data_IF_006025294039
#
_entry.id   IF_006025294039
#
_cell.length_a   1.000
_cell.length_b   1.000
_cell.length_c   1.000
_cell.angle_alpha   90.00
_cell.angle_beta   90.00
_cell.angle_gamma   90.00
#
_symmetry.space_group_name_H-M   'P 1'
#
loop_
_entity.id
_entity.type
_entity.pdbx_description
1 polymer ?
#
# COMPACT_ATOMS: atom_id res chain seq x y z
N UNK A 1 -50.08 -3.34 -48.17
CA UNK A 1 -50.64 -3.12 -46.66
C UNK A 1 -49.68 -3.61 -44.96
N UNK A 2 -49.32 -2.37 -44.60
CA UNK A 2 -48.37 -2.66 -44.03
C UNK A 2 -48.43 -2.99 -42.43
N UNK A 3 -47.76 -3.27 -41.72
CA UNK A 3 -47.36 -3.36 -39.98
C UNK A 3 -46.23 -3.06 -39.51
N UNK A 4 -46.40 -1.40 -38.60
CA UNK A 4 -45.55 -0.62 -38.05
C UNK A 4 -45.13 -0.39 -37.08
N UNK A 5 -43.80 -0.48 -36.81
CA UNK A 5 -42.79 -0.40 -35.38
C UNK A 5 -44.06 0.39 -34.33
N UNK A 6 -44.05 0.04 -33.51
CA UNK A 6 -44.47 0.67 -31.74
C UNK A 6 -43.15 1.55 -31.36
N UNK A 7 -43.45 2.72 -31.78
CA UNK A 7 -42.69 4.00 -31.04
C UNK A 7 -42.52 3.96 -29.40
N UNK A 8 -41.37 3.49 -28.74
CA UNK A 8 -42.12 4.18 -27.78
C UNK A 8 -41.31 5.52 -27.43
N UNK A 9 -42.55 6.59 -26.32
CA UNK A 9 -42.62 7.93 -26.23
C UNK A 9 -41.85 8.02 -25.07
N UNK A 10 -40.67 9.08 -25.47
CA UNK A 10 -39.67 9.97 -24.52
C UNK A 10 -41.43 10.66 -23.48
N UNK A 11 -40.64 10.23 -21.77
CA UNK A 11 -41.29 11.38 -21.09
C UNK A 11 -41.16 12.53 -20.98
N UNK A 12 -41.64 13.50 -20.86
CA UNK A 12 -41.88 15.01 -20.60
C UNK A 12 -40.93 15.02 -19.30
N UNK A 13 -40.43 16.51 -19.05
CA UNK A 13 -39.76 17.25 -17.94
C UNK A 13 -40.59 17.64 -16.76
N UNK A 14 -41.04 17.68 -15.78
CA UNK A 14 -41.44 18.29 -14.99
C UNK A 14 -41.30 19.80 -15.33
N UNK A 15 -41.63 20.65 -14.41
CA UNK A 15 -42.18 22.13 -14.99
C UNK A 15 -41.05 22.45 -13.58
N UNK A 16 -40.58 24.00 -13.58
CA UNK A 16 -39.77 24.54 -12.84
C UNK A 16 -40.30 25.03 -11.39
N UNK A 17 -40.09 24.41 -10.45
CA UNK A 17 -39.82 25.41 -9.15
C UNK A 17 -39.05 26.28 -8.99
N UNK A 18 -39.35 27.53 -8.97
CA UNK A 18 -38.51 28.68 -8.68
C UNK A 18 -38.77 29.25 -6.86
N UNK A 19 -37.63 28.88 -6.52
CA UNK A 19 -37.54 29.59 -5.32
C UNK A 19 -36.23 30.78 -5.12
N UNK A 20 -37.26 31.89 -4.62
CA UNK A 20 -36.49 33.14 -4.64
C UNK A 20 -35.79 33.07 -3.55
N UNK A 21 -34.68 33.25 -3.85
CA UNK A 21 -33.27 33.91 -3.00
C UNK A 21 -33.91 35.26 -2.62
N UNK A 22 -33.74 35.67 -1.43
CA UNK A 22 -33.56 37.01 -1.15
C UNK A 22 -31.87 37.76 -0.74
N UNK A 23 -32.00 38.68 -1.39
CA UNK A 23 -30.92 39.62 -1.71
C UNK A 23 -30.65 40.29 -0.57
N UNK A 24 -29.49 40.22 0.26
CA UNK A 24 -28.80 40.89 1.10
C UNK A 24 -27.29 41.21 0.64
N UNK A 25 -27.05 42.24 0.40
CA UNK A 25 -26.31 43.40 1.13
C UNK A 25 -24.72 43.14 1.40
N UNK A 26 -24.06 43.51 0.75
CA UNK A 26 -22.57 44.34 0.82
C UNK A 26 -22.38 44.63 2.34
N UNK A 27 -21.12 44.91 2.81
CA UNK A 27 -20.75 45.94 3.65
C UNK A 27 -19.07 46.00 2.78
N UNK A 28 -18.43 46.81 3.28
CA UNK A 28 -17.78 48.25 3.14
C UNK A 28 -16.25 47.67 3.02
N UNK A 29 -15.30 48.14 2.27
CA UNK A 29 -13.95 48.13 2.98
C UNK A 29 -13.81 48.88 4.11
N UNK A 30 -12.57 48.20 4.47
CA UNK A 30 -11.68 48.48 5.23
C UNK A 30 -10.29 47.91 6.15
N UNK A 31 -9.18 47.60 5.58
CA UNK A 31 -8.30 47.90 6.47
C UNK A 31 -7.30 46.49 7.19
N UNK A 32 -5.96 45.68 6.79
CA UNK A 32 -5.39 46.13 7.28
C UNK A 32 -3.86 45.12 7.04
N UNK A 33 -2.69 45.77 6.57
CA UNK A 33 -1.37 45.30 6.44
C UNK A 33 -1.60 43.74 6.28
N UNK A 34 -0.02 43.33 5.25
CA UNK A 34 0.28 42.15 4.79
C UNK A 34 1.42 42.29 5.69
N UNK A 35 2.42 40.73 5.11
CA UNK A 35 2.76 39.84 6.46
C UNK A 35 4.38 39.89 6.66
N UNK A 36 4.33 39.67 8.37
CA UNK A 36 5.61 39.25 8.97
C UNK A 36 5.48 37.74 8.89
N UNK A 37 6.88 37.26 8.14
CA UNK A 37 7.71 35.89 7.51
C UNK A 37 7.43 34.92 8.89
N UNK A 38 7.36 33.54 8.10
CA UNK A 38 7.14 32.55 9.24
C UNK A 38 8.80 31.83 9.41
N UNK A 39 8.68 31.24 10.29
CA UNK A 39 10.29 31.00 11.13
C UNK A 39 11.07 29.95 9.82
N UNK A 40 12.32 30.00 9.50
CA UNK A 40 13.15 29.06 9.24
C UNK A 40 13.60 28.44 10.63
N UNK A 41 13.46 26.78 9.90
CA UNK A 41 14.10 25.78 10.37
C UNK A 41 15.31 25.33 9.83
N UNK A 42 16.30 25.76 10.30
CA UNK A 42 17.72 25.00 9.86
C UNK A 42 17.73 23.89 10.62
N UNK A 43 18.10 23.13 9.07
CA UNK A 43 18.64 21.86 8.81
C UNK A 43 19.47 21.29 10.10
N UNK A 44 19.12 20.42 10.64
CA UNK A 44 20.16 19.87 11.57
C UNK A 44 20.42 18.25 10.74
N UNK A 45 22.11 18.58 10.72
CA UNK A 45 22.41 17.14 9.94
C UNK A 45 22.07 15.81 10.55
N UNK A 46 21.80 14.70 10.05
CA UNK A 46 21.39 13.73 10.23
C UNK A 46 23.06 12.79 9.98
N UNK A 47 23.47 12.36 11.31
CA UNK A 47 24.72 11.55 11.65
C UNK A 47 24.16 10.02 11.51
N UNK A 48 24.63 9.72 10.27
CA UNK A 48 24.56 8.26 10.15
C UNK A 48 25.89 7.84 10.88
N UNK A 49 24.95 6.43 11.73
CA UNK A 49 25.80 5.87 11.98
C UNK A 49 25.97 4.06 10.70
N UNK A 50 27.33 3.73 10.38
CA UNK A 50 26.90 2.87 9.18
C UNK A 50 28.28 2.38 9.58
N UNK A 51 28.36 1.13 10.45
CA UNK A 51 29.53 0.70 10.48
C UNK A 51 29.60 -0.60 9.42
N UNK A 52 30.95 0.05 8.14
CA UNK A 52 31.29 -0.85 8.06
C UNK A 52 32.33 -1.96 8.57
N UNK A 53 32.55 -3.32 7.92
CA UNK A 53 32.49 -3.95 7.14
C UNK A 53 33.42 -4.81 7.07
N UNK A 54 33.37 -5.94 6.46
CA UNK A 54 35.03 -7.25 6.37
C UNK A 54 34.25 -8.32 5.94
N UNK A 55 34.08 -8.74 4.91
CA UNK A 55 33.82 -10.50 4.36
C UNK A 55 35.28 -10.97 4.86
N UNK A 56 35.01 -12.53 4.85
CA UNK A 56 35.99 -13.46 4.29
C UNK A 56 36.01 -14.96 4.26
N UNK A 57 36.30 -15.51 3.30
CA UNK A 57 35.47 -16.83 2.99
C UNK A 57 36.89 -17.64 3.18
N UNK A 58 36.73 -19.09 3.27
CA UNK A 58 37.65 -19.90 3.29
C UNK A 58 38.05 -20.77 4.45
N UNK A 59 37.28 -21.54 4.51
CA UNK A 59 37.28 -23.23 4.83
C UNK A 59 39.02 -24.14 5.60
N UNK A 60 38.76 -24.75 6.69
CA UNK A 60 39.27 -25.77 6.85
C UNK A 60 38.57 -26.75 7.87
N UNK A 61 38.56 -27.67 7.77
CA UNK A 61 38.33 -29.16 8.75
C UNK A 61 39.37 -29.10 9.66
N UNK A 62 38.50 -29.49 11.05
CA UNK A 62 38.91 -30.12 12.07
C UNK A 62 38.27 -31.06 12.87
N UNK A 63 38.22 -32.63 12.99
CA UNK A 63 38.36 -33.47 14.08
C UNK A 63 38.93 -32.84 15.67
N UNK A 64 38.27 -33.57 16.65
CA UNK A 64 38.98 -34.26 17.71
C UNK A 64 37.68 -33.71 18.68
N UNK A 65 36.76 -34.42 19.50
CA UNK A 65 37.01 -35.71 20.33
C UNK A 65 38.21 -35.45 21.49
N UNK A 66 37.72 -35.42 22.67
CA UNK A 66 38.69 -35.55 23.90
C UNK A 66 37.73 -35.10 25.11
N UNK A 67 37.01 -35.57 25.96
CA UNK A 67 37.02 -36.04 27.26
C UNK A 67 37.52 -34.87 28.31
N UNK A 68 36.77 -34.28 29.41
CA UNK A 68 37.09 -34.59 30.87
C UNK A 68 36.13 -33.94 31.51
N UNK A 69 35.06 -34.59 32.33
CA UNK A 69 35.23 -35.04 33.69
C UNK A 69 35.10 -34.43 35.08
N UNK A 70 34.06 -33.84 35.28
CA UNK A 70 33.93 -33.46 36.83
C UNK A 70 32.80 -34.27 37.42
N UNK A 71 33.58 -34.91 38.45
CA UNK A 71 32.66 -35.18 39.47
C UNK A 71 32.35 -34.54 40.16
N UNK A 72 30.13 -34.99 40.21
CA UNK A 72 29.47 -34.30 41.10
C UNK A 72 29.03 -35.31 42.13
N UNK A 73 29.69 -35.07 43.12
CA UNK A 73 29.86 -35.79 44.33
C UNK A 73 28.42 -34.64 44.96
N UNK A 74 27.55 -35.44 45.23
CA UNK A 74 26.38 -35.56 46.13
C UNK A 74 26.65 -34.53 47.66
N UNK A 75 25.83 -33.52 47.94
CA UNK A 75 25.73 -33.06 48.97
C UNK A 75 23.94 -32.69 48.97
N UNK A 76 23.42 -33.65 49.29
CA UNK A 76 22.02 -33.55 50.18
C UNK A 76 21.67 -32.85 51.06
N UNK A 77 21.04 -31.64 51.44
CA UNK A 77 20.80 -31.09 52.90
C UNK A 77 19.58 -30.45 52.35
N UNK A 78 18.40 -30.63 52.37
CA UNK A 78 17.05 -30.09 52.47
C UNK A 78 16.89 -28.83 54.19
N UNK A 79 16.95 -27.46 53.57
CA UNK A 79 15.69 -26.77 54.12
C UNK A 79 15.02 -26.07 53.51
N UNK A 80 13.61 -25.77 53.88
CA UNK A 80 12.59 -25.03 53.34
C UNK A 80 12.45 -23.59 53.45
N UNK A 81 12.77 -22.43 52.48
CA UNK A 81 12.45 -21.20 52.88
C UNK A 81 12.35 -20.72 51.47
N UNK A 82 10.74 -19.73 51.21
CA UNK A 82 10.28 -18.61 50.99
C UNK A 82 10.02 -18.81 49.16
N UNK A 83 8.96 -18.80 48.80
CA UNK A 83 7.94 -18.95 47.60
C UNK A 83 9.21 -18.19 46.67
N UNK A 84 9.57 -18.59 45.74
CA UNK A 84 10.33 -17.71 44.20
C UNK A 84 9.16 -17.53 43.71
N UNK A 85 8.59 -16.01 44.00
CA UNK A 85 7.75 -15.22 43.02
C UNK A 85 8.14 -15.61 41.24
N UNK A 86 7.34 -16.01 40.61
CA UNK A 86 7.42 -16.19 39.25
C UNK A 86 8.18 -15.09 38.72
N UNK A 87 9.42 -15.03 37.96
CA UNK A 87 10.59 -14.28 37.78
C UNK A 87 10.56 -14.13 36.24
N UNK A 88 9.12 -13.47 35.55
CA UNK A 88 9.04 -14.03 34.49
C UNK A 88 10.26 -12.93 33.43
N UNK A 89 10.65 -14.00 32.65
CA UNK A 89 12.25 -13.27 31.67
C UNK A 89 11.50 -11.80 31.15
N UNK A 90 12.59 -11.75 31.05
CA UNK A 90 12.81 -10.15 30.03
C UNK A 90 11.66 -9.92 29.04
N UNK A 91 11.95 -11.83 28.32
CA UNK A 91 11.47 -11.70 26.96
C UNK A 91 9.72 -12.11 27.32
N UNK A 92 9.65 -13.11 27.96
CA UNK A 92 8.07 -13.42 28.43
C UNK A 92 7.08 -12.14 28.65
N UNK A 93 7.73 -10.88 29.61
CA UNK A 93 6.93 -9.84 29.99
C UNK A 93 7.08 -8.70 28.87
N UNK A 94 7.87 -8.81 27.66
CA UNK A 94 8.52 -8.21 26.44
C UNK A 94 7.02 -8.65 25.14
N UNK A 95 6.81 -10.24 25.25
CA UNK A 95 5.82 -10.89 24.27
C UNK A 95 4.13 -10.57 24.80
N UNK A 96 4.36 -10.54 26.31
CA UNK A 96 3.04 -10.03 26.62
C UNK A 96 2.98 -8.65 26.63
N UNK A 97 3.76 -7.84 26.88
CA UNK A 97 3.49 -6.55 26.52
C UNK A 97 3.29 -6.13 24.88
N UNK A 98 3.75 -6.99 24.16
CA UNK A 98 3.53 -6.81 22.71
C UNK A 98 2.36 -7.43 22.11
N UNK A 99 1.67 -8.71 22.53
CA UNK A 99 0.65 -9.20 22.73
C UNK A 99 -0.69 -8.42 23.01
N UNK A 100 -0.77 -7.91 24.31
CA UNK A 100 -1.50 -6.53 24.74
C UNK A 100 -1.63 -5.38 23.64
N UNK A 101 -0.53 -4.93 23.12
CA UNK A 101 -0.78 -4.18 22.23
C UNK A 101 -1.07 -4.25 21.07
N UNK A 102 -0.99 -5.50 20.81
CA UNK A 102 -1.38 -5.85 18.92
C UNK A 102 -3.30 -6.26 19.18
N UNK A 103 -3.40 -6.79 20.76
CA UNK A 103 -5.29 -6.80 21.12
C UNK A 103 -5.78 -5.46 21.11
N UNK A 104 -5.19 -4.72 22.00
CA UNK A 104 -5.99 -3.08 21.80
C UNK A 104 -5.73 -2.34 20.30
N UNK A 105 -4.55 -2.73 19.82
CA UNK A 105 -4.81 -1.83 18.44
C UNK A 105 -5.94 -2.83 17.63
N UNK A 106 -6.02 -4.12 17.68
CA UNK A 106 -7.17 -4.58 17.13
C UNK A 106 -8.41 -4.52 17.63
N UNK A 107 -8.68 -4.15 18.73
CA UNK A 107 -9.90 -3.98 19.35
C UNK A 107 -10.59 -2.27 18.93
N UNK A 108 -9.20 -1.19 18.63
CA UNK A 108 -9.52 -0.11 18.08
C UNK A 108 -9.81 0.23 16.78
N UNK A 109 -9.28 -0.96 16.42
CA UNK A 109 -9.04 -1.07 14.76
C UNK A 109 -10.67 -1.63 14.54
N UNK A 110 -11.46 -2.63 14.97
CA UNK A 110 -12.69 -3.58 14.28
C UNK A 110 -13.24 -2.31 15.07
N UNK A 111 -13.66 -1.68 16.25
CA UNK A 111 -14.32 -0.43 16.39
C UNK A 111 -14.47 0.30 15.58
N UNK A 112 -13.48 0.63 15.31
CA UNK A 112 -13.55 2.11 14.28
C UNK A 112 -14.23 1.83 13.07
N UNK A 113 -13.74 0.46 12.28
CA UNK A 113 -14.03 -0.25 11.34
C UNK A 113 -15.78 0.11 11.08
N UNK A 114 -16.10 -0.66 12.06
CA UNK A 114 -17.56 -0.61 12.19
C UNK A 114 -18.26 0.83 12.32
N UNK A 115 -18.10 1.43 13.47
CA UNK A 115 -18.28 2.55 13.08
C UNK A 115 -18.50 3.62 12.06
N UNK A 116 -16.85 3.16 11.05
CA UNK A 116 -17.11 4.20 9.83
C UNK A 116 -18.23 3.55 8.76
N UNK A 117 -18.37 2.24 9.43
CA UNK A 117 -19.47 1.90 8.11
C UNK A 117 -20.77 2.11 8.95
N UNK A 118 -21.63 2.41 9.79
CA UNK A 118 -22.58 2.57 10.33
C UNK A 118 -22.78 4.37 10.18
N UNK A 119 -22.05 5.28 10.30
CA UNK A 119 -21.81 6.88 10.46
C UNK A 119 -21.29 7.47 9.53
N UNK A 120 -20.45 6.51 8.92
CA UNK A 120 -19.72 7.14 7.58
C UNK A 120 -18.47 7.81 8.49
N UNK A 121 -17.21 8.44 7.97
CA UNK A 121 -15.87 8.70 8.20
C UNK A 121 -16.20 10.30 9.10
N UNK A 122 -16.16 11.09 8.17
CA UNK A 122 -16.68 12.46 8.42
C UNK A 122 -17.18 12.92 9.61
N UNK A 123 -18.37 11.94 9.93
CA UNK A 123 -19.33 12.16 10.94
C UNK A 123 -19.35 12.29 12.47
N UNK A 124 -17.65 11.44 12.38
CA UNK A 124 -17.00 10.24 13.61
C UNK A 124 -15.90 11.00 13.67
N UNK A 125 -15.77 10.87 15.30
CA UNK A 125 -14.10 11.31 15.96
C UNK A 125 -13.21 10.17 16.49
N UNK A 126 -12.16 10.80 16.80
CA UNK A 126 -11.53 9.37 17.48
C UNK A 126 -11.82 9.59 19.18
N UNK A 127 -12.20 10.40 19.65
CA UNK A 127 -13.13 10.32 20.47
C UNK A 127 -14.32 9.64 20.99
N UNK A 128 -14.83 9.12 19.92
CA UNK A 128 -15.88 8.49 19.63
C UNK A 128 -15.99 7.08 19.35
N UNK A 129 -14.40 6.70 18.83
CA UNK A 129 -13.85 5.70 18.62
C UNK A 129 -13.30 4.67 20.37
N UNK A 130 -12.50 6.07 21.02
CA UNK A 130 -12.17 5.89 22.45
C UNK A 130 -13.27 5.62 23.41
N UNK A 131 -14.37 5.73 23.05
CA UNK A 131 -15.50 5.64 23.99
C UNK A 131 -16.42 4.61 23.79
N UNK A 132 -16.53 4.16 21.95
CA UNK A 132 -17.20 3.07 21.98
C UNK A 132 -15.94 1.59 22.27
N UNK A 133 -14.76 1.76 22.15
CA UNK A 133 -13.93 0.73 22.53
C UNK A 133 -12.96 0.82 24.28
N UNK A 134 -14.08 1.53 24.88
CA UNK A 134 -13.73 1.47 26.56
C UNK A 134 -12.05 1.96 26.51
N UNK A 135 -11.27 2.56 26.07
CA UNK A 135 -9.96 3.54 26.25
C UNK A 135 -9.44 4.52 26.17
N UNK A 136 -8.76 5.01 26.94
CA UNK A 136 -8.65 6.46 26.85
C UNK A 136 -8.35 7.14 25.07
N UNK A 137 -8.77 8.47 24.83
CA UNK A 137 -8.23 8.93 23.56
C UNK A 137 -6.91 8.81 22.99
N UNK A 138 -5.72 9.14 24.35
CA UNK A 138 -4.58 8.71 24.51
C UNK A 138 -4.16 7.43 23.46
N UNK A 139 -4.69 6.36 24.03
CA UNK A 139 -4.39 5.15 23.74
C UNK A 139 -4.33 5.08 22.48
N UNK A 140 -5.56 5.85 22.04
CA UNK A 140 -5.82 5.44 20.41
C UNK A 140 -5.01 6.20 19.42
N UNK A 141 -4.19 7.26 20.05
CA UNK A 141 -2.94 8.16 19.38
C UNK A 141 -1.96 7.10 19.90
N UNK A 142 -1.69 6.60 20.55
CA UNK A 142 -0.65 6.04 20.56
C UNK A 142 -0.23 4.58 19.63
N UNK A 143 -1.51 4.49 19.56
CA UNK A 143 -1.67 3.20 18.27
C UNK A 143 -1.66 3.81 16.47
N UNK A 144 -2.55 4.93 16.70
CA UNK A 144 -2.61 5.60 15.10
C UNK A 144 -2.35 7.36 15.25
N UNK A 145 -1.72 7.77 14.57
CA UNK A 145 -1.11 9.12 14.21
C UNK A 145 -2.90 9.67 13.86
N UNK A 146 -3.24 9.64 12.85
CA UNK A 146 -4.45 10.25 12.74
C UNK A 146 -5.56 9.16 12.08
N UNK A 147 -6.83 9.71 11.88
CA UNK A 147 -7.75 9.10 11.65
C UNK A 147 -7.71 8.23 10.32
N UNK A 148 -7.45 8.83 9.84
CA UNK A 148 -7.43 8.62 8.17
C UNK A 148 -6.05 7.61 8.73
N UNK A 149 -5.39 7.05 9.07
CA UNK A 149 -4.20 5.91 9.53
C UNK A 149 -4.91 4.78 9.95
N UNK A 150 -6.36 4.81 11.16
CA UNK A 150 -7.18 3.98 11.74
C UNK A 150 -8.05 3.17 11.03
N UNK A 151 -8.86 4.52 9.78
CA UNK A 151 -9.32 3.93 8.65
C UNK A 151 -8.48 3.18 7.67
N UNK A 152 -7.61 3.48 7.52
CA UNK A 152 -6.89 2.10 6.44
C UNK A 152 -6.18 0.70 6.61
N UNK A 153 -5.80 1.11 8.26
CA UNK A 153 -4.97 -0.25 8.87
C UNK A 153 -5.77 -1.82 8.31
N UNK A 154 -4.86 -2.04 8.08
CA UNK A 154 -5.58 -3.75 7.47
C UNK A 154 -5.51 -3.76 6.24
N UNK A 155 -6.25 -2.63 5.91
CA UNK A 155 -6.61 -2.47 4.61
C UNK A 155 -6.07 -1.93 3.12
N UNK A 156 -4.56 -1.58 3.47
CA UNK A 156 -4.12 -1.07 2.60
C UNK A 156 -2.82 -1.95 2.36
N UNK A 157 -2.71 -3.66 2.11
CA UNK A 157 -1.29 -4.57 1.79
C UNK A 157 -1.18 -3.77 0.25
N UNK A 158 -1.93 -3.75 -0.56
CA UNK A 158 -1.73 -3.40 -1.85
C UNK A 158 -0.44 -2.62 -2.50
N UNK A 159 -0.44 -1.46 -0.97
CA UNK A 159 0.48 -0.23 -0.99
C UNK A 159 1.73 -1.00 -0.92
N UNK A 160 2.37 -2.14 -0.47
CA UNK A 160 3.43 -2.80 -0.78
C UNK A 160 3.78 -4.21 -1.33
N UNK A 161 2.14 -4.52 -2.14
CA UNK A 161 1.65 -5.59 -2.42
C UNK A 161 3.00 -5.87 -3.97
N UNK A 162 3.11 -4.61 -4.71
CA UNK A 162 3.72 -4.82 -6.28
C UNK A 162 5.04 -4.91 -5.91
N UNK A 163 5.72 -4.08 -5.16
CA UNK A 163 7.04 -4.34 -4.88
C UNK A 163 7.53 -5.32 -4.45
N UNK A 164 6.88 -6.06 -3.26
CA UNK A 164 6.93 -7.34 -3.01
C UNK A 164 6.62 -8.24 -4.04
N UNK A 165 5.99 -8.44 -4.57
CA UNK A 165 5.72 -9.21 -5.81
C UNK A 165 7.09 -9.29 -6.63
N UNK A 166 7.64 -8.04 -6.87
CA UNK A 166 9.17 -8.13 -7.61
C UNK A 166 10.01 -8.48 -7.07
N UNK A 167 10.21 -8.23 -5.35
CA UNK A 167 11.39 -9.08 -4.83
C UNK A 167 11.60 -10.32 -4.30
N UNK A 168 10.09 -10.35 -4.30
CA UNK A 168 9.66 -12.36 -3.97
C UNK A 168 9.28 -13.56 -5.33
N UNK A 169 9.62 -12.49 -6.38
CA UNK A 169 9.31 -13.16 -7.55
C UNK A 169 10.19 -14.68 -7.72
N UNK A 170 10.13 -15.67 -8.26
CA UNK A 170 10.71 -16.67 -8.00
C UNK A 170 12.20 -16.56 -9.35
N UNK A 171 13.07 -16.84 -8.78
CA UNK A 171 14.37 -16.80 -9.30
C UNK A 171 13.88 -17.34 -10.94
N UNK A 172 14.85 -16.11 -11.90
CA UNK A 172 14.26 -16.65 -13.41
C UNK A 172 13.04 -15.91 -13.62
N UNK A 173 11.95 -15.65 -13.11
CA UNK A 173 11.03 -14.96 -13.57
C UNK A 173 11.71 -13.24 -13.46
N UNK A 174 11.75 -13.02 -14.56
CA UNK A 174 11.34 -11.57 -15.04
C UNK A 174 10.20 -10.29 -13.81
N UNK A 175 10.73 -9.11 -13.66
CA UNK A 175 9.99 -8.47 -13.25
C UNK A 175 8.84 -7.80 -13.32
N UNK A 176 8.58 -8.00 -15.04
CA UNK A 176 7.39 -7.45 -15.42
C UNK A 176 6.72 -8.53 -15.31
N UNK A 177 7.11 -9.66 -15.39
CA UNK A 177 6.32 -10.82 -15.24
C UNK A 177 5.28 -11.30 -14.09
N UNK A 178 6.23 -10.86 -13.04
CA UNK A 178 5.69 -10.87 -11.57
C UNK A 178 4.73 -10.23 -11.53
N UNK A 179 4.90 -8.59 -12.17
CA UNK A 179 3.97 -7.54 -12.02
C UNK A 179 2.36 -7.85 -13.06
N UNK A 180 2.76 -8.62 -14.18
CA UNK A 180 1.55 -9.14 -14.80
C UNK A 180 0.91 -10.20 -13.46
N UNK A 181 1.41 -11.23 -13.36
CA UNK A 181 0.82 -11.59 -12.70
C UNK A 181 0.40 -11.00 -11.57
N UNK A 182 0.56 -10.47 -10.69
CA UNK A 182 0.06 -9.60 -9.33
C UNK A 182 -0.72 -8.96 -9.72
N UNK A 183 -0.58 -7.95 -11.18
CA UNK A 183 -1.79 -6.95 -11.28
C UNK A 183 -3.10 -8.03 -11.58
N UNK A 184 -3.57 -9.30 -12.61
CA UNK A 184 -4.28 -10.49 -12.36
C UNK A 184 -5.02 -10.60 -11.37
N UNK A 185 -4.16 -11.13 -9.92
CA UNK A 185 -4.79 -11.61 -9.08
C UNK A 185 -5.19 -10.23 -8.08
N UNK A 186 -4.67 -8.85 -8.24
CA UNK A 186 -4.98 -7.57 -7.32
C UNK A 186 -6.71 -7.49 -8.06
N UNK A 187 -6.60 -7.36 -9.63
CA UNK A 187 -7.90 -7.24 -10.05
C UNK A 187 -8.88 -7.98 -9.83
N UNK A 188 -8.79 -9.02 -9.94
CA UNK A 188 -9.78 -9.76 -9.65
C UNK A 188 -10.18 -10.35 -7.49
N UNK A 189 -8.75 -9.92 -6.99
CA UNK A 189 -9.36 -10.11 -5.69
C UNK A 189 -10.22 -8.61 -5.03
N UNK A 190 -9.78 -7.82 -5.60
CA UNK A 190 -10.41 -5.98 -5.74
C UNK A 190 -11.79 -6.28 -5.91
N UNK A 191 -11.95 -6.60 -7.25
CA UNK A 191 -13.06 -6.40 -7.50
C UNK A 191 -14.75 -7.47 -6.95
N UNK A 192 -13.74 -8.80 -7.13
CA UNK A 192 -14.57 -10.08 -6.21
C UNK A 192 -15.25 -9.99 -4.89
N UNK A 193 -13.81 -9.45 -4.25
CA UNK A 193 -14.73 -9.18 -2.63
C UNK A 193 -15.60 -8.13 -2.85
N UNK A 194 -15.69 -7.19 -3.60
CA UNK A 194 -17.19 -6.32 -3.64
C UNK A 194 -18.26 -7.07 -3.68
N UNK A 195 -18.40 -8.30 -4.03
CA UNK A 195 -19.68 -9.48 -3.34
C UNK A 195 -19.72 -9.50 -1.84
N UNK A 196 -19.03 -9.13 -1.01
CA UNK A 196 -18.71 -9.09 0.61
C UNK A 196 -19.38 -7.63 1.08
N UNK A 197 -20.56 -7.27 1.68
CA UNK A 197 -21.17 -6.03 2.31
C UNK A 197 -20.27 -5.20 2.57
N UNK A 198 -18.94 -5.81 3.97
CA UNK A 198 -18.11 -4.74 4.44
C UNK A 198 -17.43 -4.16 3.38
N UNK A 199 -16.83 -4.60 2.32
CA UNK A 199 -15.99 -4.38 1.60
C UNK A 199 -17.11 -3.40 0.72
N UNK A 200 -18.32 -3.50 0.27
CA UNK A 200 -19.32 -2.09 -0.51
C UNK A 200 -19.36 -1.21 0.72
N UNK A 201 -19.45 -1.57 1.62
CA UNK A 201 -19.54 -0.26 2.76
C UNK A 201 -18.12 0.58 3.23
N UNK A 202 -16.81 -0.12 3.18
CA UNK A 202 -15.47 0.46 3.21
C UNK A 202 -15.31 1.38 1.92
N UNK A 203 -15.62 0.78 0.59
CA UNK A 203 -15.52 1.71 -0.75
C UNK A 203 -16.62 3.24 -0.67
N UNK A 204 -18.03 2.73 -0.49
CA UNK A 204 -18.87 3.81 -0.12
C UNK A 204 -18.33 4.96 1.08
N UNK A 205 -17.57 4.20 1.77
CA UNK A 205 -16.68 5.34 2.78
C UNK A 205 -15.83 6.17 2.41
N UNK A 206 -15.07 5.51 1.63
CA UNK A 206 -14.39 5.90 0.68
C UNK A 206 -14.84 7.18 -0.39
N UNK A 207 -15.38 7.20 -1.16
CA UNK A 207 -15.92 7.84 -2.04
C UNK A 207 -16.94 8.68 -1.61
N UNK A 208 -17.28 8.70 -0.29
CA UNK A 208 -18.06 9.59 0.06
C UNK A 208 -17.28 10.79 1.08
N UNK A 209 -16.19 10.03 0.99
CA UNK A 209 -15.37 11.54 1.96
C UNK A 209 -14.47 11.68 1.01
N UNK A 210 -13.90 13.24 0.90
CA UNK A 210 -13.03 13.78 0.13
C UNK A 210 -11.46 13.74 0.49
N UNK A 211 -11.43 13.39 2.34
CA UNK A 211 -10.54 13.46 2.98
C UNK A 211 -10.01 12.06 2.43
N UNK A 212 -10.36 10.85 2.61
CA UNK A 212 -10.54 9.42 2.61
C UNK A 212 -9.86 9.39 0.90
N UNK A 213 -10.59 10.03 -0.19
CA UNK A 213 -9.89 9.68 -1.33
C UNK A 213 -8.49 10.76 -1.78
N UNK A 214 -8.36 11.82 -0.88
CA UNK A 214 -7.03 12.55 -0.63
C UNK A 214 -6.05 11.06 0.13
N UNK A 215 -6.45 10.98 0.70
CA UNK A 215 -5.61 9.83 1.36
C UNK A 215 -5.07 8.59 0.69
N UNK A 216 -6.06 8.47 0.01
CA UNK A 216 -5.97 6.81 -0.79
C UNK A 216 -4.61 7.23 -1.93
N UNK A 217 -5.38 8.58 -2.55
CA UNK A 217 -4.29 9.24 -3.71
C UNK A 217 -2.55 8.99 -3.25
N UNK A 218 -2.80 9.40 -1.53
CA UNK A 218 -1.43 9.73 -1.29
C UNK A 218 -1.06 8.40 -1.40
N UNK A 219 -1.28 7.06 -0.73
CA UNK A 219 -1.25 5.83 -0.36
C UNK A 219 -0.75 5.49 -2.11
N UNK A 220 -1.30 5.85 -3.09
CA UNK A 220 -1.53 5.38 -4.48
C UNK A 220 0.36 6.28 -4.67
N UNK A 221 0.39 6.52 -4.55
CA UNK A 221 2.09 7.36 -4.55
C UNK A 221 2.97 7.12 -4.07
N UNK A 222 2.78 5.94 -2.81
CA UNK A 222 3.81 5.95 -1.84
C UNK A 222 4.00 4.42 -2.56
N UNK A 223 3.13 3.82 -3.22
CA UNK A 223 2.79 2.05 -3.35
C UNK A 223 3.60 2.68 -5.04
N UNK A 224 3.53 3.31 -5.54
CA UNK A 224 4.58 3.64 -6.74
C UNK A 224 5.95 3.67 -6.12
N UNK A 225 6.34 4.76 -5.14
CA UNK A 225 7.71 4.51 -5.14
C UNK A 225 7.97 3.65 -4.47
N UNK A 226 7.49 2.88 -3.68
CA UNK A 226 7.93 1.57 -3.69
C UNK A 226 8.21 0.09 -4.25
N UNK A 227 7.47 0.81 -5.56
CA UNK A 227 7.51 -0.10 -6.99
C UNK A 227 8.64 0.03 -7.89
N UNK A 228 9.12 1.80 -7.54
CA UNK A 228 9.98 2.21 -8.32
C UNK A 228 11.34 1.48 -7.93
N UNK A 229 11.26 1.88 -6.29
CA UNK A 229 12.60 1.32 -5.99
C UNK A 229 13.15 -0.25 -5.94
N UNK A 230 12.14 -0.92 -6.16
CA UNK A 230 12.07 -2.55 -6.13
C UNK A 230 12.57 -3.38 -7.55
N UNK A 231 12.08 -2.28 -8.29
CA UNK A 231 12.72 -2.69 -9.84
C UNK A 231 13.51 -1.84 -10.18
N UNK A 232 14.17 -0.96 -9.37
CA UNK A 232 15.33 -0.48 -9.84
C UNK A 232 16.68 -1.00 -8.84
N UNK A 233 16.33 -2.18 -7.95
CA UNK A 233 16.84 -2.99 -7.39
C UNK A 233 16.78 -4.52 -8.50
N UNK A 234 15.74 -4.80 -8.46
CA UNK A 234 15.66 -6.06 -9.24
C UNK A 234 16.45 -5.60 -10.71
N UNK A 235 16.59 -4.95 -11.67
CA UNK A 235 17.44 -4.42 -13.23
C UNK A 235 18.78 -4.05 -12.38
N UNK A 236 19.17 -3.61 -11.56
CA UNK A 236 20.71 -3.54 -11.12
C UNK A 236 21.47 -4.98 -10.96
N UNK A 237 20.59 -5.73 -10.30
CA UNK A 237 20.65 -7.19 -9.75
C UNK A 237 21.11 -7.87 -11.32
N UNK A 238 19.97 -7.67 -12.12
CA UNK A 238 20.16 -8.56 -13.63
C UNK A 238 21.39 -7.56 -14.60
N UNK A 239 21.55 -6.43 -14.47
CA UNK A 239 22.76 -6.21 -15.10
C UNK A 239 24.54 -6.66 -14.62
N UNK A 240 24.49 -6.75 -12.99
CA UNK A 240 25.21 -7.12 -12.35
C UNK A 240 25.45 -8.65 -12.52
N UNK A 241 24.62 -9.68 -13.12
CA UNK A 241 24.22 -10.69 -13.64
C UNK A 241 24.33 -11.04 -14.85
N UNK A 242 24.82 -9.65 -15.68
CA UNK A 242 25.42 -10.05 -17.42
C UNK A 242 24.54 -10.19 -18.17
N UNK A 243 22.96 -9.76 -17.81
CA UNK A 243 21.65 -9.19 -18.38
C UNK A 243 21.38 -7.90 -18.16
N UNK A 244 22.35 -7.23 -19.04
CA UNK A 244 21.63 -5.32 -18.89
C UNK A 244 20.51 -5.21 -19.93
N UNK A 245 19.92 -3.97 -19.36
CA UNK A 245 18.78 -3.73 -20.19
C UNK A 245 19.05 -2.58 -21.32
N UNK A 246 18.35 -2.41 -22.05
CA UNK A 246 18.33 -1.61 -23.45
C UNK A 246 18.63 -0.40 -22.78
N UNK A 247 17.49 0.24 -21.34
CA UNK A 247 17.79 1.93 -20.77
C UNK A 247 18.08 1.33 -19.58
N UNK A 248 19.05 2.71 -18.94
CA UNK A 248 18.79 2.76 -17.95
C UNK A 248 18.36 2.45 -16.78
N UNK A 249 18.60 1.41 -15.60
CA UNK A 249 17.33 1.37 -14.65
C UNK A 249 16.97 2.38 -13.77
N UNK A 250 17.78 3.59 -13.88
CA UNK A 250 17.04 4.95 -13.33
C UNK A 250 15.90 5.32 -13.80
N UNK A 251 15.67 5.80 -15.27
CA UNK A 251 14.89 5.97 -16.19
C UNK A 251 13.38 5.19 -15.98
N UNK A 252 13.85 3.99 -16.35
CA UNK A 252 12.74 3.13 -16.59
C UNK A 252 12.07 2.56 -15.26
N UNK A 253 12.47 2.38 -14.20
CA UNK A 253 12.17 1.74 -12.40
C UNK A 253 10.73 2.72 -12.57
N UNK A 254 11.35 4.63 -12.57
CA UNK A 254 10.23 5.17 -11.96
C UNK A 254 8.64 5.07 -12.92
N UNK A 255 9.27 5.34 -14.45
CA UNK A 255 8.63 5.06 -15.41
C UNK A 255 7.56 4.24 -15.33
N UNK A 256 7.59 2.71 -15.43
CA UNK A 256 7.15 1.67 -15.41
C UNK A 256 6.51 1.56 -14.09
N UNK A 257 6.88 1.85 -13.02
CA UNK A 257 6.40 1.78 -11.76
C UNK A 257 4.64 2.93 -11.72
N UNK A 258 4.67 4.09 -12.42
CA UNK A 258 4.38 4.79 -13.03
C UNK A 258 2.96 4.65 -13.91
N UNK A 259 3.14 4.04 -14.56
CA UNK A 259 2.21 3.52 -15.67
C UNK A 259 1.58 2.37 -15.03
N UNK A 260 2.19 1.32 -14.47
CA UNK A 260 1.45 0.34 -13.54
C UNK A 260 0.60 0.98 -12.69
N UNK A 261 1.06 1.80 -11.46
CA UNK A 261 -0.32 1.98 -11.03
C UNK A 261 -1.27 2.83 -11.48
N UNK A 262 -0.75 3.71 -12.53
CA UNK A 262 -2.15 4.31 -12.99
C UNK A 262 -2.85 3.69 -14.03
N UNK A 263 -2.32 2.31 -14.90
CA UNK A 263 -3.20 1.07 -15.05
C UNK A 263 -4.15 0.74 -13.82
N UNK A 264 -3.84 0.38 -12.82
CA UNK A 264 -4.43 -0.73 -11.22
C UNK A 264 -5.24 0.31 -11.14
N UNK A 265 -5.27 2.15 -10.63
CA UNK A 265 -5.92 3.07 -10.30
C UNK A 265 -7.31 3.24 -11.65
N UNK A 266 -6.58 3.42 -12.32
CA UNK A 266 -8.17 2.88 -13.68
C UNK A 266 -8.86 1.44 -13.37
N UNK A 267 -8.39 0.99 -13.53
CA UNK A 267 -8.76 -0.75 -13.25
C UNK A 267 -10.08 -0.48 -12.24
N UNK A 268 -9.38 -0.56 -10.84
CA UNK A 268 -9.97 -0.32 -9.88
C UNK A 268 -10.90 0.43 -9.34
N UNK A 269 -10.36 1.63 -9.03
CA UNK A 269 -10.94 2.80 -8.44
C UNK A 269 -12.31 3.23 -9.37
N UNK A 270 -11.83 3.54 -10.96
CA UNK A 270 -12.77 3.79 -11.67
C UNK A 270 -13.91 3.18 -11.72
N UNK A 271 -13.60 1.49 -11.67
CA UNK A 271 -14.75 0.41 -12.09
C UNK A 271 -15.32 0.20 -11.14
N UNK A 272 -14.89 0.07 -9.30
CA UNK A 272 -15.35 0.11 -8.40
C UNK A 272 -16.82 0.10 -7.99
N UNK A 273 -17.01 1.62 -8.55
CA UNK A 273 -18.16 2.32 -8.81
C UNK A 273 -19.40 1.51 -9.39
N UNK A 274 -19.12 1.58 -10.97
CA UNK A 274 -19.59 0.32 -11.54
C UNK A 274 -20.11 -0.25 -11.29
N UNK A 275 -19.24 -1.43 -10.69
CA UNK A 275 -20.08 -2.80 -10.29
C UNK A 275 -20.72 -3.02 -9.02
N UNK A 276 -20.16 -1.75 -7.46
CA UNK A 276 -21.50 -1.29 -6.97
C UNK A 276 -22.89 -1.06 -7.28
N UNK A 277 -22.71 -0.03 -8.51
CA UNK A 277 -23.87 -0.04 -8.85
C UNK A 277 -24.78 -0.91 -10.01
N UNK A 278 -23.96 -1.97 -10.29
CA UNK A 278 -24.34 -3.25 -10.93
C UNK A 278 -24.38 -2.89 -12.62
N UNK A 279 -23.86 -1.73 -13.30
CA UNK A 279 -23.87 -1.30 -14.43
C UNK A 279 -22.75 -2.10 -14.84
N UNK A 280 -21.87 -2.92 -14.33
CA UNK A 280 -21.01 -3.98 -14.58
C UNK A 280 -20.57 -5.38 -13.43
N UNK A 281 -20.31 -6.25 -14.05
CA UNK A 281 -19.70 -6.74 -12.93
C UNK A 281 -18.54 -7.38 -12.70
N UNK A 282 -18.30 -7.89 -11.55
CA UNK A 282 -16.49 -8.34 -11.53
C UNK A 282 -15.92 -9.27 -11.73
N UNK A 283 -16.64 -9.51 -12.80
CA UNK A 283 -15.69 -11.19 -13.76
C UNK A 283 -15.58 -10.19 -15.19
N UNK A 284 -16.74 -9.86 -15.75
CA UNK A 284 -16.32 -8.68 -17.24
C UNK A 284 -15.45 -7.63 -17.11
N UNK A 285 -15.17 -6.94 -15.94
CA UNK A 285 -14.24 -6.20 -15.73
C UNK A 285 -12.90 -6.70 -15.34
N UNK A 286 -12.63 -7.82 -14.51
CA UNK A 286 -11.82 -9.10 -14.13
C UNK A 286 -10.96 -9.36 -15.90
N UNK A 287 -12.21 -10.08 -16.25
CA UNK A 287 -11.92 -10.80 -17.55
C UNK A 287 -11.39 -9.23 -19.23
N UNK A 288 -11.62 -7.98 -18.89
CA UNK A 288 -11.26 -7.21 -19.84
C UNK A 288 -9.35 -6.49 -19.68
N UNK A 289 -9.90 -6.84 -18.21
CA UNK A 289 -8.36 -6.78 -17.74
C UNK A 289 -7.14 -7.78 -18.21
N UNK A 290 -7.25 -9.03 -17.95
CA UNK A 290 -6.90 -10.10 -18.43
C UNK A 290 -6.83 -9.73 -19.95
N UNK A 291 -7.40 -9.25 -20.94
CA UNK A 291 -7.40 -9.14 -22.17
C UNK A 291 -6.94 -8.20 -22.41
N UNK A 292 -6.45 -7.00 -21.38
CA UNK A 292 -5.61 -5.35 -21.87
C UNK A 292 -4.48 -5.88 -21.17
N UNK A 293 -3.88 -6.32 -20.11
CA UNK A 293 -2.56 -6.71 -19.41
C UNK A 293 -2.14 -7.93 -20.80
N UNK A 294 -2.32 -8.68 -21.08
CA UNK A 294 -1.78 -9.76 -22.10
C UNK A 294 -1.55 -8.97 -23.25
N UNK A 295 -2.22 -8.05 -24.02
CA UNK A 295 -2.20 -6.78 -24.95
C UNK A 295 -1.15 -5.78 -24.29
N UNK A 296 -0.97 -5.23 -23.40
CA UNK A 296 -0.29 -3.82 -23.57
C UNK A 296 0.91 -4.80 -22.62
N UNK A 297 1.01 -5.12 -21.58
CA UNK A 297 2.55 -5.54 -20.97
C UNK A 297 2.46 -6.81 -21.41
N UNK A 298 2.32 -7.59 -22.88
CA UNK A 298 2.43 -8.75 -23.23
C UNK A 298 3.26 -7.94 -24.71
N UNK A 299 2.80 -7.27 -24.89
CA UNK A 299 3.73 -5.86 -26.30
C UNK A 299 5.19 -5.54 -25.61
N UNK A 300 4.97 -5.13 -24.29
CA UNK A 300 5.88 -3.94 -23.44
C UNK A 300 7.22 -5.19 -23.36
N UNK A 301 6.76 -6.56 -23.02
CA UNK A 301 7.61 -7.77 -22.97
C UNK A 301 8.30 -7.68 -23.71
N UNK A 302 7.67 -8.46 -25.01
CA UNK A 302 7.74 -9.08 -26.68
C UNK A 302 8.90 -7.53 -26.80
N UNK A 303 8.34 -6.30 -27.09
CA UNK A 303 9.20 -5.05 -27.82
C UNK A 303 10.39 -5.00 -27.12
N UNK A 304 10.51 -5.14 -25.45
CA UNK A 304 11.70 -5.35 -24.69
C UNK A 304 12.62 -6.22 -25.04
N UNK A 305 12.03 -7.55 -24.96
CA UNK A 305 12.92 -8.98 -25.67
C UNK A 305 13.40 -8.34 -27.59
N UNK A 306 12.78 -8.09 -28.31
CA UNK A 306 13.08 -7.73 -29.40
C UNK A 306 14.35 -6.14 -29.71
N UNK A 307 14.13 -5.60 -28.89
CA UNK A 307 15.39 -4.49 -28.19
C UNK A 307 16.47 -5.02 -28.08
N UNK A 308 15.92 -5.93 -26.92
CA UNK A 308 17.48 -6.88 -26.63
C UNK A 308 18.31 -7.45 -27.57
N UNK A 309 17.25 -8.10 -28.25
CA UNK A 309 18.01 -8.65 -29.67
C UNK A 309 18.52 -8.38 -30.57
N UNK A 310 18.18 -6.74 -30.49
CA UNK A 310 18.64 -5.71 -31.47
C UNK A 310 19.25 -5.09 -30.75
N UNK A 311 21.19 -5.56 -30.34
CA UNK A 311 21.75 -5.08 -29.92
C UNK A 311 21.82 -3.45 -30.49
N UNK A 312 21.19 -2.26 -29.67
CA UNK A 312 21.63 -1.19 -30.40
C UNK A 312 23.02 -0.69 -31.42
N UNK A 313 23.18 -0.49 -32.79
CA UNK A 313 24.32 0.04 -33.14
C UNK A 313 25.44 0.93 -32.69
N UNK A 314 26.08 0.25 -31.85
CA UNK A 314 26.97 1.11 -31.57
C UNK A 314 27.52 2.68 -32.22
N UNK A 315 26.39 3.88 -31.20
CA UNK A 315 27.21 5.18 -31.40
C UNK A 315 28.67 4.67 -32.29
N UNK A 316 28.58 4.80 -33.85
CA UNK A 316 30.04 4.86 -34.31
C UNK A 316 30.10 6.77 -34.47
N UNK A 317 31.83 6.68 -34.16
CA UNK A 317 32.24 8.09 -33.33
C UNK A 317 31.91 9.22 -34.45
N UNK A 318 31.42 10.34 -34.64
CA UNK A 318 31.42 11.67 -34.88
C UNK A 318 32.73 11.60 -34.53
N UNK A 319 33.73 10.99 -35.71
CA UNK A 319 35.15 11.73 -35.59
C UNK A 319 35.24 13.22 -35.96
N UNK A 320 35.84 14.25 -35.24
CA UNK A 320 36.06 15.31 -35.49
C UNK A 320 36.76 15.78 -37.27
N UNK A 321 36.64 16.52 -37.96
CA UNK A 321 37.50 16.89 -39.09
C UNK A 321 36.94 18.18 -39.64
#
# INVERSE_FOLDING_TARGET
MPASRPSCARPTPPTTCSTRYPRRVRPARGGRRSPTSPPTWTSSTSRCWWARGGARCWRTRAHHDGTRDIDNARFQHEHPILSVAKIHTVSELSDRRAAKKARTRELVRSTAHRLFAERGFDAMTIADVARDADVAVQTVFNHFATKEELFFDGRTPWVAGSAEAVRTRTPGTSPLTALRDHLLALVAGQLGSLACAERRSYVATVEASETLRARERELAAEAERRLAAALLEAWRDEEAAGRPMAFPPEVTAPLVAAMWLSAVRVLIVENRGRVVTGETDAATVSAAVEHVADRVLGHLHDEAHRLHGRALPAASGRRAG
#
